data_IF_655757395320
#
_entry.id   IF_655757395320
#
_cell.length_a   1.000
_cell.length_b   1.000
_cell.length_c   1.000
_cell.angle_alpha   90.00
_cell.angle_beta   90.00
_cell.angle_gamma   90.00
#
_symmetry.space_group_name_H-M   'P 1'
#
loop_
_entity.id
_entity.type
_entity.pdbx_description
1 polymer ?
#
# COMPACT_ATOMS: atom_id res chain seq x y z
N UNK A 1 12.82 13.87 -1.24
CA UNK A 1 11.65 12.87 -0.60
C UNK A 1 10.50 12.89 -1.91
N UNK A 2 10.92 13.46 -3.10
CA UNK A 2 10.00 13.23 -4.22
C UNK A 2 10.31 12.00 -4.64
N UNK A 3 10.76 10.88 -4.77
CA UNK A 3 10.88 9.72 -5.03
C UNK A 3 11.08 8.63 -4.35
N UNK A 4 10.02 8.92 -3.06
CA UNK A 4 9.82 7.99 -1.82
C UNK A 4 8.68 8.15 -1.61
N UNK A 5 8.02 6.77 -2.02
CA UNK A 5 6.49 6.27 -2.15
C UNK A 5 6.09 5.77 -0.71
N UNK A 6 5.10 5.64 -0.38
CA UNK A 6 4.21 4.97 0.43
C UNK A 6 3.52 3.88 0.34
N UNK A 7 3.58 2.58 0.40
CA UNK A 7 3.18 1.35 0.47
C UNK A 7 2.55 0.54 1.42
N UNK A 8 1.09 0.23 1.17
CA UNK A 8 0.80 -1.23 2.11
C UNK A 8 0.00 -1.92 1.25
N UNK A 9 0.21 -3.10 1.60
CA UNK A 9 -0.09 -4.36 1.09
C UNK A 9 -1.05 -5.26 2.04
N UNK A 10 -2.29 -5.06 1.29
CA UNK A 10 -3.18 -6.50 2.02
C UNK A 10 -4.51 -6.54 1.71
N UNK A 11 -5.17 -7.63 2.38
CA UNK A 11 -6.20 -8.09 1.50
C UNK A 11 -7.56 -7.17 1.33
N UNK A 12 -7.65 -7.42 0.28
CA UNK A 12 -9.15 -6.24 -0.40
C UNK A 12 -10.43 -7.07 0.40
N UNK A 13 -10.81 -6.43 1.74
CA UNK A 13 -11.53 -7.09 2.30
C UNK A 13 -12.05 -5.49 3.79
N UNK A 14 -13.29 -5.58 3.50
CA UNK A 14 -13.99 -4.27 4.64
C UNK A 14 -12.80 -3.86 5.58
N UNK A 15 -12.51 -4.86 6.47
CA UNK A 15 -11.54 -4.06 7.30
C UNK A 15 -10.37 -3.81 7.26
N UNK A 16 -9.82 -3.96 6.22
CA UNK A 16 -8.61 -3.38 5.53
C UNK A 16 -8.97 -1.69 4.78
N UNK A 17 -10.38 -1.76 4.26
CA UNK A 17 -10.59 -0.78 3.47
C UNK A 17 -10.63 0.76 4.31
N UNK A 18 -11.14 0.11 5.36
CA UNK A 18 -11.43 1.25 6.54
C UNK A 18 -10.49 1.71 6.94
N UNK A 19 -9.01 1.03 6.88
CA UNK A 19 -7.82 1.08 7.75
C UNK A 19 -7.19 2.21 6.76
N UNK A 20 -7.22 1.48 5.39
CA UNK A 20 -6.35 2.22 4.53
C UNK A 20 -7.05 3.80 4.57
N UNK A 21 -8.50 4.18 4.30
CA UNK A 21 -9.35 4.88 3.97
C UNK A 21 -8.36 5.81 5.54
N UNK A 22 -8.47 5.49 6.69
CA UNK A 22 -8.15 6.62 7.73
C UNK A 22 -6.56 6.86 7.57
N UNK A 23 -5.57 5.92 7.43
CA UNK A 23 -4.29 6.48 6.95
C UNK A 23 -3.83 7.45 6.01
N UNK A 24 -4.98 7.02 4.76
CA UNK A 24 -4.68 7.68 3.67
C UNK A 24 -4.70 9.23 3.87
N UNK A 25 -5.90 9.74 4.50
CA UNK A 25 -6.52 11.03 5.55
C UNK A 25 -5.40 11.50 6.17
N UNK A 26 -4.64 10.89 7.05
CA UNK A 26 -3.71 11.16 7.69
C UNK A 26 -2.52 11.73 7.24
N UNK A 27 -1.89 11.01 6.23
CA UNK A 27 -0.94 10.91 5.53
C UNK A 27 -1.19 12.15 4.48
N UNK A 28 -2.30 12.47 3.70
CA UNK A 28 -2.57 13.84 3.02
C UNK A 28 -2.73 14.85 3.91
N UNK A 29 -3.07 15.11 5.30
CA UNK A 29 -3.44 15.88 6.13
C UNK A 29 -2.25 16.33 6.65
N UNK A 30 -1.11 15.38 6.40
CA UNK A 30 0.33 16.16 7.02
C UNK A 30 1.19 16.27 6.11
N UNK A 31 0.88 16.48 5.20
CA UNK A 31 1.78 16.63 3.66
C UNK A 31 2.54 15.38 2.85
N UNK A 32 2.25 14.83 2.53
CA UNK A 32 2.44 13.71 1.61
C UNK A 32 1.30 13.51 0.25
N UNK A 33 2.37 13.79 -0.98
CA UNK A 33 1.22 14.11 -2.35
C UNK A 33 0.60 12.25 -2.25
N UNK A 34 -0.50 12.92 -2.52
CA UNK A 34 -1.41 11.32 -2.67
C UNK A 34 -0.91 10.26 -3.90
N UNK A 35 0.01 11.41 -5.25
CA UNK A 35 0.54 10.32 -6.16
C UNK A 35 1.70 9.73 -5.44
N UNK A 36 2.02 9.53 -4.13
CA UNK A 36 2.97 9.08 -3.49
C UNK A 36 2.60 8.03 -2.95
N UNK A 37 1.34 7.55 -2.39
CA UNK A 37 0.75 6.87 -2.05
C UNK A 37 0.40 5.36 -2.89
N UNK A 38 0.93 4.07 -2.56
CA UNK A 38 0.52 3.12 -3.27
C UNK A 38 -0.45 2.10 -2.22
N UNK A 39 -1.63 1.47 -2.99
CA UNK A 39 -2.01 0.30 -1.83
C UNK A 39 -2.50 -0.41 -2.90
N UNK A 40 -1.93 -1.98 -2.38
CA UNK A 40 -1.61 -3.09 -3.20
C UNK A 40 -2.85 -3.71 -1.98
N UNK A 41 -3.64 -4.41 -2.96
CA UNK A 41 -5.05 -5.40 -2.24
C UNK A 41 -4.80 -6.72 -2.61
N UNK A 42 -4.69 -7.45 -1.87
CA UNK A 42 -5.23 -9.21 -3.09
C UNK A 42 -6.66 -8.93 -3.03
N UNK A 43 -6.63 -9.67 -4.28
CA UNK A 43 -8.20 -10.16 -4.20
C UNK A 43 -8.15 -11.44 -3.71
N UNK A 44 -9.48 -11.71 -2.84
CA UNK A 44 -9.56 -12.76 -2.39
C UNK A 44 -10.99 -13.34 -2.46
N UNK A 45 -11.91 -12.80 -2.71
CA UNK A 45 -13.21 -12.96 -3.55
C UNK A 45 -12.97 -14.28 -4.37
N UNK A 46 -14.19 -14.99 -4.04
CA UNK A 46 -14.37 -15.75 -5.73
C UNK A 46 -14.45 -15.76 -6.44
N UNK A 47 -15.38 -14.27 -6.86
CA UNK A 47 -15.45 -13.65 -8.29
C UNK A 47 -14.03 -13.53 -8.82
N UNK A 48 -12.68 -13.25 -7.95
CA UNK A 48 -11.81 -12.48 -8.59
C UNK A 48 -11.57 -11.46 -9.29
N UNK A 49 -12.20 -10.38 -8.37
CA UNK A 49 -12.52 -9.31 -8.63
C UNK A 49 -12.31 -8.25 -8.01
N UNK A 50 -11.69 -6.96 -8.13
CA UNK A 50 -11.54 -6.00 -7.41
C UNK A 50 -12.85 -5.40 -6.51
N UNK A 51 -12.57 -5.19 -4.55
CA UNK A 51 -14.38 -4.88 -4.88
C UNK A 51 -14.68 -3.34 -5.22
N UNK A 52 -16.13 -2.96 -5.10
CA UNK A 52 -16.17 -1.24 -5.13
C UNK A 52 -15.12 -0.36 -4.22
N UNK A 53 -15.56 -0.84 -2.97
CA UNK A 53 -14.75 0.01 -1.67
C UNK A 53 -13.42 0.43 -1.95
N UNK A 54 -12.62 -0.83 -2.49
CA UNK A 54 -11.52 -0.63 -3.00
C UNK A 54 -11.18 0.29 -4.47
N UNK A 55 -12.15 0.03 -5.28
CA UNK A 55 -12.00 0.44 -6.03
C UNK A 55 -12.18 2.58 -6.08
N UNK A 56 -13.09 2.82 -5.18
CA UNK A 56 -13.63 3.94 -4.94
C UNK A 56 -12.61 4.50 -3.82
N UNK A 57 -11.16 4.06 -3.57
CA UNK A 57 -10.45 4.94 -2.38
C UNK A 57 -9.55 5.33 -3.68
N UNK A 58 -9.64 5.16 -4.93
CA UNK A 58 -9.01 6.27 -6.41
C UNK A 58 -9.14 7.33 -6.06
N UNK A 59 -10.21 7.48 -5.88
CA UNK A 59 -10.92 9.07 -5.75
C UNK A 59 -10.39 9.74 -4.86
N UNK A 60 -9.60 9.32 -3.78
CA UNK A 60 -8.90 9.75 -3.30
C UNK A 60 -7.57 10.82 -3.32
N UNK A 61 -6.91 10.30 -4.88
CA UNK A 61 -6.56 11.14 -5.68
C UNK A 61 -4.64 9.66 -5.69
N UNK A 62 -4.88 8.79 -4.69
CA UNK A 62 -4.07 7.81 -4.45
C UNK A 62 -4.05 6.54 -6.00
N UNK A 63 -2.96 5.86 -5.78
CA UNK A 63 -2.78 4.32 -6.94
C UNK A 63 -3.07 3.67 -6.01
N UNK A 64 -4.18 2.51 -6.53
CA UNK A 64 -4.53 1.64 -6.31
C UNK A 64 -4.30 0.58 -6.59
N UNK A 65 -3.59 -0.69 -6.37
CA UNK A 65 -3.20 -1.63 -7.38
C UNK A 65 -4.23 -3.35 -6.86
N UNK A 66 -4.38 -3.81 -7.62
CA UNK A 66 -5.26 -5.31 -7.40
C UNK A 66 -4.40 -6.65 -7.82
N UNK A 67 -3.84 -7.72 -6.97
CA UNK A 67 -3.71 -8.52 -7.28
C UNK A 67 -4.55 -9.80 -7.22
N UNK A 68 -4.77 -10.47 -8.00
CA UNK A 68 -5.48 -11.97 -7.25
C UNK A 68 -4.61 -12.76 -6.44
N UNK A 69 -5.17 -13.59 -5.59
CA UNK A 69 -4.52 -13.99 -4.44
C UNK A 69 -4.10 -15.29 -5.12
N UNK A 70 -3.58 -15.97 -6.06
CA UNK A 70 -2.67 -17.31 -6.78
C UNK A 70 -1.90 -18.10 -5.79
N UNK A 71 -1.47 -17.50 -4.64
CA UNK A 71 -0.55 -18.20 -3.81
C UNK A 71 -0.99 -19.71 -3.54
N UNK A 72 0.15 -21.09 -3.15
CA UNK A 72 -0.51 -21.84 -3.26
C UNK A 72 -0.79 -22.51 -1.93
N UNK A 73 -0.51 -21.56 -0.49
CA UNK A 73 -1.19 -21.48 0.73
C UNK A 73 -1.81 -20.10 1.04
N UNK A 74 -2.78 -20.44 -0.20
CA UNK A 74 -4.10 -19.19 0.65
C UNK A 74 -4.10 -18.46 2.37
N UNK A 75 -4.38 -19.83 3.04
CA UNK A 75 -4.55 -19.48 4.27
C UNK A 75 -3.43 -19.01 5.43
N UNK A 76 -2.36 -18.60 4.73
CA UNK A 76 -1.55 -18.13 5.06
C UNK A 76 -0.93 -16.66 5.35
N UNK A 77 -1.56 -16.07 5.67
CA UNK A 77 -1.88 -14.78 5.91
C UNK A 77 -0.83 -13.80 6.06
N UNK A 78 0.57 -14.40 6.67
CA UNK A 78 1.85 -13.36 7.17
C UNK A 78 2.59 -13.45 5.48
N UNK A 79 2.07 -14.02 4.90
CA UNK A 79 3.03 -14.52 3.49
C UNK A 79 2.16 -13.22 2.50
N UNK A 80 0.98 -12.64 2.64
CA UNK A 80 0.55 -11.75 1.73
C UNK A 80 1.60 -10.49 1.56
N UNK A 81 1.77 -9.78 2.04
CA UNK A 81 2.45 -8.81 2.21
C UNK A 81 3.77 -9.02 1.27
N UNK A 82 4.63 -10.07 1.23
CA UNK A 82 5.93 -9.98 0.36
C UNK A 82 5.15 -10.46 -1.15
N UNK A 83 4.42 -11.10 -1.22
CA UNK A 83 3.87 -12.05 -2.38
C UNK A 83 3.24 -10.89 -3.26
N UNK A 84 2.20 -9.63 -2.76
CA UNK A 84 1.96 -8.49 -3.22
C UNK A 84 3.03 -7.71 -3.64
N UNK A 85 3.59 -7.38 -2.65
CA UNK A 85 5.02 -6.25 -2.86
C UNK A 85 5.82 -7.05 -4.19
N UNK A 86 5.82 -8.19 -4.28
CA UNK A 86 6.82 -9.11 -5.41
C UNK A 86 6.27 -9.06 -6.88
N UNK A 87 4.50 -9.09 -6.92
CA UNK A 87 4.04 -8.96 -7.91
C UNK A 87 4.05 -7.45 -8.42
N UNK A 88 3.92 -6.40 -7.14
CA UNK A 88 4.03 -5.01 -7.48
C UNK A 88 5.20 -3.83 -8.43
N UNK A 89 6.41 -4.99 -7.57
CA UNK A 89 7.59 -4.56 -8.48
C UNK A 89 8.09 -5.11 -10.10
N UNK A 90 7.46 -6.22 -9.94
CA UNK A 90 7.37 -7.35 -11.47
C UNK A 90 6.69 -6.24 -12.22
N UNK A 91 5.92 -5.35 -12.12
CA UNK A 91 4.93 -4.40 -12.84
C UNK A 91 5.63 -3.19 -12.88
N UNK A 92 5.80 -2.90 -12.05
CA UNK A 92 6.53 -1.25 -11.63
C UNK A 92 8.20 -1.33 -11.26
N UNK A 93 8.94 -1.99 -12.07
CA UNK A 93 10.43 -1.97 -11.50
C UNK A 93 11.05 -0.91 -10.79
N UNK A 94 10.68 0.10 -11.53
CA UNK A 94 11.41 1.56 -10.84
C UNK A 94 11.06 2.25 -9.49
N UNK A 95 10.07 1.26 -9.10
CA UNK A 95 9.77 1.49 -7.30
C UNK A 95 10.59 0.90 -6.66
N UNK A 96 11.39 0.16 -6.95
CA UNK A 96 12.46 -1.05 -6.38
C UNK A 96 13.62 -0.56 -5.52
N UNK A 97 13.91 0.85 -5.87
CA UNK A 97 14.55 1.98 -5.63
C UNK A 97 14.66 2.59 -4.34
N UNK A 98 13.57 2.70 -3.74
CA UNK A 98 13.18 3.43 -2.45
C UNK A 98 11.51 3.68 -2.46
N UNK A 99 11.41 2.56 -1.29
CA UNK A 99 10.12 2.92 -1.05
C UNK A 99 9.53 2.61 0.71
N UNK A 100 8.92 2.91 0.90
CA UNK A 100 8.37 3.11 2.75
C UNK A 100 7.48 2.21 3.04
N UNK A 101 7.60 1.10 3.11
CA UNK A 101 6.27 -0.36 3.13
C UNK A 101 5.78 -0.24 4.97
N UNK A 102 4.34 -0.18 5.12
CA UNK A 102 4.24 0.25 6.11
C UNK A 102 2.59 -0.86 6.15
N UNK A 103 2.04 -0.42 7.27
CA UNK A 103 0.77 -1.66 7.64
C UNK A 103 -0.35 -0.47 7.44
N UNK A 104 -1.44 -1.14 7.43
CA UNK A 104 -2.47 -0.36 6.87
C UNK A 104 -3.27 0.65 8.14
N UNK A 105 -2.83 0.24 9.20
CA UNK A 105 -3.32 0.77 10.56
C UNK A 105 -2.56 1.97 10.98
N UNK A 106 -1.37 2.32 10.15
CA UNK A 106 -0.42 3.26 10.76
C UNK A 106 -0.80 4.57 10.67
N UNK A 107 -0.54 5.84 11.67
CA UNK A 107 -0.78 6.99 11.31
C UNK A 107 0.58 7.86 12.20
N UNK A 108 0.23 9.25 11.41
CA UNK A 108 1.76 9.54 11.52
C UNK A 108 0.69 11.05 12.36
N UNK A 109 1.56 11.24 13.57
CA UNK A 109 1.53 12.69 14.45
C UNK A 109 2.14 13.84 13.85
N UNK A 110 3.45 13.35 13.57
CA UNK A 110 4.29 14.60 12.83
C UNK A 110 5.05 13.30 11.96
N UNK A 111 5.21 13.83 10.82
CA UNK A 111 6.32 13.50 9.79
C UNK A 111 7.42 12.81 10.23
N UNK A 112 8.54 11.83 10.14
CA UNK A 112 9.78 11.83 10.56
C UNK A 112 10.22 12.70 8.93
N UNK A 113 12.02 12.74 8.92
CA UNK A 113 12.66 13.39 8.46
C UNK A 113 13.52 12.44 7.34
N UNK A 114 12.21 11.47 6.39
CA UNK A 114 12.60 10.50 5.50
C UNK A 114 14.12 10.84 5.00
N UNK A 115 14.49 12.09 4.42
CA UNK A 115 15.56 12.58 4.33
C UNK A 115 16.79 12.06 4.90
N UNK A 116 16.46 12.74 6.11
CA UNK A 116 17.93 12.03 6.96
C UNK A 116 17.96 10.45 7.03
N UNK A 117 17.07 10.24 7.25
CA UNK A 117 16.56 8.36 7.20
C UNK A 117 17.21 7.64 6.03
N UNK A 118 16.93 8.26 4.84
CA UNK A 118 17.31 7.55 3.81
C UNK A 118 19.03 7.98 3.69
N UNK A 119 19.48 9.23 3.86
CA UNK A 119 21.12 9.44 3.89
C UNK A 119 21.85 8.28 4.61
N UNK A 120 21.07 8.30 5.96
CA UNK A 120 21.88 7.16 6.93
C UNK A 120 21.80 6.06 6.15
N UNK A 121 23.53 5.49 6.11
CA UNK A 121 23.58 4.43 5.83
C UNK A 121 23.70 3.02 6.67
N UNK A 122 22.39 3.10 6.70
CA UNK A 122 21.86 1.77 7.54
C UNK A 122 22.29 0.57 7.12
#
# INVERSE_FOLDING_TARGET
MENLVFVSAQPDVQYFHWQVKVYVHNFIEKGINPNNIHVIFAIVNKEKKPTEESLKLKEMGINVHHYVDDRFQKHYIPNIKPFLISKWLKEFPKYGKCFFLHDADIIFRQLPNFENLLNDDI
#
